data_IF_965301674955
#
_entry.id   IF_965301674955
#
_cell.length_a   1.000
_cell.length_b   1.000
_cell.length_c   1.000
_cell.angle_alpha   90.00
_cell.angle_beta   90.00
_cell.angle_gamma   90.00
#
_symmetry.space_group_name_H-M   'P 1'
#
loop_
_entity.id
_entity.type
_entity.pdbx_description
1 polymer ?
#
# COMPACT_ATOMS: atom_id res chain seq x y z
N UNK A 1 -8.74 -32.52 -30.40
CA UNK A 1 -10.17 -32.91 -30.71
C UNK A 1 -10.50 -34.09 -31.45
N UNK A 2 -10.40 -35.15 -31.11
CA UNK A 2 -10.15 -36.38 -31.90
C UNK A 2 -11.38 -37.07 -31.88
N UNK A 3 -12.03 -37.50 -32.88
CA UNK A 3 -12.82 -38.12 -33.08
C UNK A 3 -13.53 -38.69 -31.90
N UNK A 4 -14.85 -38.88 -31.49
CA UNK A 4 -15.83 -39.08 -30.03
C UNK A 4 -15.27 -38.48 -29.35
N UNK A 5 -14.47 -37.37 -28.74
CA UNK A 5 -14.04 -36.64 -28.03
C UNK A 5 -15.10 -36.12 -27.66
N UNK A 6 -15.65 -36.57 -25.89
CA UNK A 6 -16.30 -35.18 -25.24
C UNK A 6 -15.41 -34.53 -23.90
N UNK A 7 -15.24 -33.25 -23.93
CA UNK A 7 -14.70 -32.83 -22.71
C UNK A 7 -15.38 -31.86 -21.93
N UNK A 8 -16.02 -31.95 -20.89
CA UNK A 8 -16.49 -30.95 -19.81
C UNK A 8 -15.16 -30.13 -19.50
N UNK A 9 -15.68 -28.88 -19.45
CA UNK A 9 -14.58 -27.81 -18.81
C UNK A 9 -15.13 -26.90 -18.28
N UNK A 10 -14.82 -26.93 -17.34
CA UNK A 10 -15.23 -25.67 -15.91
C UNK A 10 -14.68 -24.36 -16.35
N UNK A 11 -15.79 -22.78 -16.27
CA UNK A 11 -14.77 -21.94 -16.56
C UNK A 11 -13.99 -21.78 -17.64
N UNK A 12 -12.43 -21.62 -17.23
CA UNK A 12 -11.37 -21.36 -17.95
C UNK A 12 -10.48 -22.77 -17.93
N UNK A 13 -10.89 -23.61 -17.75
CA UNK A 13 -10.02 -24.88 -17.84
C UNK A 13 -9.21 -24.81 -19.48
N UNK A 14 -8.54 -25.66 -19.45
CA UNK A 14 -7.69 -25.67 -20.35
C UNK A 14 -7.36 -24.67 -21.18
N UNK A 15 -7.12 -23.16 -20.35
CA UNK A 15 -6.80 -21.97 -21.23
C UNK A 15 -5.39 -22.19 -21.57
N UNK A 16 -4.86 -21.49 -22.37
CA UNK A 16 -3.94 -21.61 -23.34
C UNK A 16 -3.28 -22.66 -23.69
N UNK A 17 -4.12 -23.73 -23.60
CA UNK A 17 -4.05 -24.96 -25.05
C UNK A 17 -4.58 -25.09 -25.79
N UNK A 18 -3.96 -25.50 -27.36
CA UNK A 18 -4.52 -25.55 -28.65
C UNK A 18 -5.48 -26.95 -28.45
N UNK A 19 -6.29 -26.80 -29.28
CA UNK A 19 -7.08 -27.77 -29.50
C UNK A 19 -6.92 -28.32 -30.93
N UNK A 20 -6.14 -28.98 -31.50
CA UNK A 20 -5.21 -29.10 -32.50
C UNK A 20 -6.99 -30.41 -33.25
N UNK A 21 -7.43 -30.54 -34.26
CA UNK A 21 -8.21 -31.29 -34.60
C UNK A 21 -7.49 -32.90 -35.35
N UNK A 22 -8.32 -33.52 -34.72
CA UNK A 22 -7.51 -35.39 -35.26
C UNK A 22 -7.86 -35.43 -36.75
N UNK A 23 -7.15 -36.58 -36.97
CA UNK A 23 -7.61 -36.99 -38.10
C UNK A 23 -8.93 -37.49 -38.50
N UNK A 24 -10.15 -37.08 -39.68
CA UNK A 24 -11.41 -37.43 -39.88
C UNK A 24 -12.39 -36.27 -39.17
N UNK A 25 -11.70 -35.54 -38.30
CA UNK A 25 -12.82 -34.37 -37.74
C UNK A 25 -13.12 -33.26 -38.36
N UNK A 26 -12.16 -32.63 -39.02
CA UNK A 26 -12.46 -31.63 -40.07
C UNK A 26 -13.90 -31.75 -41.27
N UNK A 27 -13.39 -32.98 -41.80
CA UNK A 27 -14.59 -33.51 -42.86
C UNK A 27 -15.98 -33.39 -41.60
N UNK A 28 -16.04 -33.99 -40.54
CA UNK A 28 -17.19 -34.44 -39.87
C UNK A 28 -17.90 -32.96 -39.37
N UNK A 29 -17.18 -31.44 -39.45
CA UNK A 29 -17.77 -30.16 -39.18
C UNK A 29 -16.84 -29.70 -38.27
N UNK A 30 -15.54 -30.24 -37.65
CA UNK A 30 -14.73 -29.75 -36.84
C UNK A 30 -15.28 -30.04 -35.31
N UNK A 31 -14.75 -28.76 -34.66
CA UNK A 31 -15.02 -28.33 -33.16
C UNK A 31 -16.36 -28.34 -32.74
N UNK A 32 -17.01 -28.60 -32.39
CA UNK A 32 -18.29 -28.07 -31.53
C UNK A 32 -18.39 -27.18 -29.76
N UNK A 33 -18.68 -26.29 -29.84
CA UNK A 33 -18.50 -26.03 -28.32
C UNK A 33 -20.29 -25.51 -27.94
N UNK A 34 -20.65 -26.16 -26.88
CA UNK A 34 -21.74 -26.06 -26.19
C UNK A 34 -21.33 -24.89 -24.93
N UNK A 35 -21.85 -23.81 -24.84
CA UNK A 35 -22.12 -23.03 -23.34
C UNK A 35 -23.02 -23.53 -22.75
N UNK A 36 -23.07 -23.85 -21.65
CA UNK A 36 -23.92 -24.40 -20.76
C UNK A 36 -24.73 -22.87 -20.00
N UNK A 37 -24.48 -21.80 -20.34
CA UNK A 37 -24.79 -20.82 -19.36
C UNK A 37 -23.70 -19.49 -20.07
N UNK A 38 -24.80 -18.28 -20.35
CA UNK A 38 -24.03 -17.16 -20.01
C UNK A 38 -23.05 -15.99 -19.08
N UNK A 39 -21.85 -16.24 -19.12
CA UNK A 39 -20.97 -15.53 -18.31
C UNK A 39 -21.70 -13.97 -18.38
N UNK A 40 -21.43 -13.49 -17.06
CA UNK A 40 -21.60 -11.83 -16.93
C UNK A 40 -20.70 -10.95 -17.94
N UNK A 41 -19.28 -11.93 -18.70
CA UNK A 41 -18.93 -11.06 -19.65
C UNK A 41 -18.61 -11.76 -20.63
N UNK A 42 -19.14 -10.63 -21.86
CA UNK A 42 -19.04 -10.71 -23.05
C UNK A 42 -17.34 -11.84 -23.40
N UNK A 43 -16.70 -11.37 -22.93
CA UNK A 43 -15.13 -11.80 -23.28
C UNK A 43 -14.78 -13.03 -23.20
N UNK A 44 -15.41 -13.51 -21.98
CA UNK A 44 -15.11 -15.08 -21.66
C UNK A 44 -15.92 -15.94 -22.58
N UNK A 45 -17.50 -15.56 -22.84
CA UNK A 45 -17.83 -16.13 -23.77
C UNK A 45 -17.29 -16.17 -25.10
N UNK A 46 -16.81 -15.17 -25.80
CA UNK A 46 -15.97 -15.07 -26.80
C UNK A 46 -14.73 -16.05 -26.68
N UNK A 47 -14.30 -16.13 -25.48
CA UNK A 47 -12.83 -16.94 -25.47
C UNK A 47 -13.13 -18.38 -25.36
N UNK A 48 -14.47 -18.83 -25.07
CA UNK A 48 -15.24 -20.11 -25.25
C UNK A 48 -15.39 -20.20 -26.92
N UNK A 49 -15.91 -19.37 -27.51
CA UNK A 49 -16.42 -19.25 -28.95
C UNK A 49 -14.80 -19.85 -29.81
N UNK A 50 -14.05 -18.75 -29.75
CA UNK A 50 -12.77 -19.07 -29.96
C UNK A 50 -11.55 -20.19 -30.16
N UNK A 51 -12.41 -21.23 -29.21
CA UNK A 51 -11.64 -22.44 -28.83
C UNK A 51 -12.22 -23.29 -29.96
N UNK A 52 -12.90 -23.07 -30.37
CA UNK A 52 -13.92 -23.40 -32.15
C UNK A 52 -12.98 -22.85 -33.46
N UNK A 53 -12.96 -23.05 -34.52
CA UNK A 53 -12.52 -22.30 -35.64
C UNK A 53 -11.01 -21.85 -36.25
N UNK A 54 -10.34 -22.46 -34.97
CA UNK A 54 -8.53 -22.09 -34.92
C UNK A 54 -8.06 -22.43 -36.50
N UNK A 55 -7.57 -20.95 -37.31
CA UNK A 55 -6.57 -21.16 -38.61
C UNK A 55 -7.27 -21.41 -39.83
N UNK A 56 -8.69 -21.23 -39.86
CA UNK A 56 -9.80 -21.50 -40.54
C UNK A 56 -10.69 -22.68 -40.34
N UNK A 57 -10.42 -23.67 -39.40
CA UNK A 57 -11.20 -25.04 -39.81
C UNK A 57 -12.04 -24.25 -39.26
N UNK A 58 -13.14 -25.85 -39.60
CA UNK A 58 -14.48 -25.60 -39.38
C UNK A 58 -14.84 -25.72 -38.05
N UNK A 59 -15.94 -24.99 -37.42
CA UNK A 59 -16.13 -25.31 -35.87
C UNK A 59 -17.77 -24.59 -35.71
N UNK A 60 -18.54 -25.06 -34.60
CA UNK A 60 -19.57 -24.51 -34.27
C UNK A 60 -19.91 -24.06 -32.85
N UNK A 61 -20.69 -23.25 -32.47
CA UNK A 61 -20.30 -22.90 -31.01
C UNK A 61 -22.16 -22.09 -30.86
N UNK A 62 -22.36 -23.09 -29.76
CA UNK A 62 -24.07 -22.93 -29.31
C UNK A 62 -24.18 -22.47 -28.21
N UNK A 63 -24.72 -21.74 -27.55
CA UNK A 63 -24.85 -21.56 -25.98
C UNK A 63 -26.47 -21.03 -25.45
N UNK A 64 -26.54 -21.67 -24.89
CA UNK A 64 -27.77 -22.54 -23.73
C UNK A 64 -28.11 -21.39 -22.60
N UNK A 65 -29.19 -20.88 -22.49
CA UNK A 65 -29.62 -20.19 -21.24
C UNK A 65 -30.92 -20.56 -20.97
N UNK A 66 -31.05 -20.57 -19.35
CA UNK A 66 -32.51 -20.37 -19.00
C UNK A 66 -32.98 -19.34 -18.34
N UNK A 67 -34.03 -18.60 -18.50
CA UNK A 67 -34.65 -17.64 -17.67
C UNK A 67 -34.05 -17.90 -16.23
N UNK A 68 -34.05 -19.06 -15.51
CA UNK A 68 -33.57 -19.19 -14.05
C UNK A 68 -31.72 -18.94 -13.78
N UNK A 69 -31.17 -18.91 -14.81
CA UNK A 69 -30.14 -18.59 -14.57
C UNK A 69 -29.71 -16.99 -14.24
N UNK A 70 -28.20 -16.93 -13.27
CA UNK A 70 -27.67 -15.95 -12.06
C UNK A 70 -27.99 -14.48 -13.20
N UNK A 71 -27.59 -14.55 -14.67
CA UNK A 71 -27.40 -13.75 -15.26
C UNK A 71 -28.83 -13.19 -15.69
N UNK A 72 -30.05 -13.80 -15.79
CA UNK A 72 -31.35 -13.59 -16.24
C UNK A 72 -32.10 -13.36 -15.08
N UNK A 73 -32.01 -14.09 -14.08
CA UNK A 73 -32.40 -13.42 -12.62
C UNK A 73 -31.92 -11.99 -12.27
N UNK A 74 -30.81 -11.66 -12.64
CA UNK A 74 -30.55 -9.96 -12.71
C UNK A 74 -31.36 -9.30 -13.41
N UNK A 75 -32.06 -9.54 -14.31
CA UNK A 75 -32.28 -8.70 -15.63
C UNK A 75 -33.79 -8.68 -15.68
N UNK A 76 -34.49 -9.34 -14.50
CA UNK A 76 -36.14 -8.92 -14.40
C UNK A 76 -36.39 -10.17 -15.93
N UNK A 77 -36.39 -11.17 -15.29
CA UNK A 77 -36.85 -12.68 -15.81
C UNK A 77 -38.24 -12.81 -15.77
N UNK A 78 -38.96 -12.00 -14.73
CA UNK A 78 -40.74 -12.09 -14.46
C UNK A 78 -41.05 -11.28 -16.18
N UNK A 79 -40.70 -10.66 -16.41
CA UNK A 79 -41.00 -9.03 -17.59
C UNK A 79 -40.79 -10.18 -19.39
N UNK A 80 -39.89 -11.03 -18.88
CA UNK A 80 -39.59 -11.52 -20.26
C UNK A 80 -40.28 -13.02 -19.82
N UNK A 81 -40.32 -13.76 -19.14
CA UNK A 81 -41.38 -14.92 -18.88
C UNK A 81 -42.84 -14.55 -18.84
N UNK A 82 -43.28 -13.64 -18.60
CA UNK A 82 -44.71 -13.03 -18.68
C UNK A 82 -45.02 -12.97 -19.89
N UNK A 83 -43.99 -11.76 -20.68
CA UNK A 83 -44.27 -11.73 -22.41
C UNK A 83 -44.15 -13.53 -23.17
N UNK A 84 -43.42 -14.39 -22.08
CA UNK A 84 -43.46 -15.64 -23.73
C UNK A 84 -44.47 -16.29 -23.25
N UNK A 85 -45.11 -16.37 -21.56
CA UNK A 85 -46.62 -17.01 -21.70
C UNK A 85 -47.45 -16.31 -22.67
N UNK A 86 -47.86 -14.85 -22.49
CA UNK A 86 -48.11 -14.79 -23.52
C UNK A 86 -48.34 -14.83 -25.33
N UNK A 87 -47.38 -15.09 -25.50
CA UNK A 87 -46.50 -15.58 -27.04
C UNK A 87 -47.41 -17.00 -27.07
N UNK A 88 -47.74 -17.73 -26.25
CA UNK A 88 -47.82 -19.03 -26.27
C UNK A 88 -46.62 -20.03 -26.09
N UNK A 89 -45.52 -19.36 -25.48
CA UNK A 89 -44.84 -20.72 -25.65
C UNK A 89 -44.74 -21.35 -24.46
N UNK A 90 -44.37 -22.93 -24.72
CA UNK A 90 -44.40 -24.10 -23.23
C UNK A 90 -43.36 -24.26 -22.82
N UNK A 91 -43.42 -24.87 -21.94
CA UNK A 91 -41.78 -25.09 -20.63
C UNK A 91 -41.61 -26.58 -22.22
N UNK A 92 -40.48 -26.33 -21.92
CA UNK A 92 -39.30 -27.52 -22.83
C UNK A 92 -39.40 -27.02 -24.26
N UNK A 93 -39.86 -25.68 -24.91
CA UNK A 93 -39.81 -25.35 -25.73
C UNK A 93 -38.44 -24.35 -26.05
N UNK A 94 -37.77 -24.84 -27.11
CA UNK A 94 -36.38 -23.68 -27.58
C UNK A 94 -36.84 -22.93 -28.18
N UNK A 95 -36.21 -21.81 -27.65
CA UNK A 95 -36.32 -20.49 -28.26
C UNK A 95 -36.12 -19.18 -28.86
N UNK A 96 -35.62 -19.02 -29.91
CA UNK A 96 -34.76 -18.92 -30.94
C UNK A 96 -34.94 -17.80 -32.00
N UNK A 97 -34.88 -16.23 -30.84
CA UNK A 97 -35.57 -14.79 -31.40
C UNK A 97 -34.49 -13.86 -31.17
N UNK A 98 -33.85 -12.92 -31.91
CA UNK A 98 -33.22 -11.66 -32.15
C UNK A 98 -33.64 -10.94 -31.26
N UNK A 99 -34.29 -10.88 -30.69
CA UNK A 99 -34.73 -9.77 -29.10
C UNK A 99 -34.39 -10.55 -28.21
N UNK A 100 -34.61 -11.57 -27.65
CA UNK A 100 -33.97 -12.19 -26.38
C UNK A 100 -32.59 -11.98 -26.22
N UNK A 101 -31.61 -12.03 -27.94
CA UNK A 101 -30.15 -12.57 -27.69
C UNK A 101 -30.15 -10.94 -27.84
N UNK A 102 -30.58 -10.43 -28.24
CA UNK A 102 -30.19 -8.47 -27.89
C UNK A 102 -30.30 -8.44 -26.34
N UNK A 103 -31.46 -8.66 -25.65
CA UNK A 103 -31.73 -8.46 -24.38
C UNK A 103 -30.14 -9.24 -23.70
N UNK A 104 -30.05 -10.18 -23.40
CA UNK A 104 -29.15 -10.92 -22.96
C UNK A 104 -28.33 -9.79 -22.86
N UNK A 105 -27.69 -9.55 -24.24
CA UNK A 105 -26.22 -8.63 -24.47
C UNK A 105 -25.93 -7.51 -23.98
N UNK A 106 -27.35 -6.94 -23.57
CA UNK A 106 -27.80 -5.51 -22.83
C UNK A 106 -27.50 -6.00 -21.08
N UNK A 107 -28.23 -6.90 -20.89
CA UNK A 107 -27.68 -7.27 -19.95
C UNK A 107 -26.03 -7.84 -19.14
N UNK A 108 -25.73 -8.46 -20.11
CA UNK A 108 -23.91 -8.63 -20.17
C UNK A 108 -22.87 -7.14 -20.35
N UNK A 109 -23.67 -5.93 -20.72
CA UNK A 109 -23.49 -5.13 -21.25
C UNK A 109 -23.13 -4.27 -19.76
N UNK A 110 -24.70 -3.81 -19.09
CA UNK A 110 -24.87 -3.75 -17.78
C UNK A 110 -24.23 -4.23 -16.74
N UNK A 111 -23.88 -5.36 -16.63
CA UNK A 111 -23.02 -6.35 -15.66
C UNK A 111 -21.49 -5.88 -15.99
N UNK A 112 -20.66 -6.06 -17.17
CA UNK A 112 -19.92 -5.31 -17.28
C UNK A 112 -19.21 -3.75 -16.87
N UNK A 113 -20.32 -2.66 -16.85
CA UNK A 113 -20.56 -1.17 -16.72
C UNK A 113 -20.49 -1.53 -15.34
N UNK A 114 -21.16 -1.69 -14.83
CA UNK A 114 -21.14 -1.79 -13.22
C UNK A 114 -19.76 -2.95 -12.87
N UNK A 115 -19.02 -4.09 -13.01
CA UNK A 115 -18.09 -4.32 -12.35
C UNK A 115 -16.71 -3.22 -13.06
N UNK A 116 -17.09 -2.58 -14.30
CA UNK A 116 -15.79 -1.61 -14.61
C UNK A 116 -16.55 -0.12 -13.44
N UNK A 117 -17.15 -0.15 -12.54
CA UNK A 117 -17.26 0.63 -11.79
C UNK A 117 -16.97 0.79 -10.47
N UNK A 118 -17.20 -0.70 -10.19
CA UNK A 118 -16.85 -1.34 -8.69
C UNK A 118 -15.29 -1.05 -8.94
N UNK A 119 -14.59 -1.97 -9.62
CA UNK A 119 -13.59 -1.37 -9.84
C UNK A 119 -12.48 -0.02 -10.35
N UNK A 120 -12.94 0.77 -10.49
CA UNK A 120 -12.97 2.09 -11.03
C UNK A 120 -12.75 2.85 -9.65
N UNK A 121 -14.04 2.64 -8.63
CA UNK A 121 -13.75 2.98 -7.38
C UNK A 121 -12.56 2.24 -6.48
N UNK A 122 -12.34 1.14 -6.22
CA UNK A 122 -11.13 -0.02 -6.20
C UNK A 122 -10.39 1.02 -5.99
N UNK A 123 -10.07 0.96 -7.11
CA UNK A 123 -8.40 1.58 -7.94
C UNK A 123 -8.27 3.51 -7.40
N UNK A 124 -9.48 4.41 -7.32
CA UNK A 124 -9.16 5.46 -6.92
C UNK A 124 -9.34 5.39 -5.02
N UNK A 125 -9.68 4.64 -4.14
CA UNK A 125 -8.96 4.44 -2.88
C UNK A 125 -7.70 3.95 -2.87
N UNK A 126 -7.18 2.98 -3.90
CA UNK A 126 -5.76 2.49 -3.79
C UNK A 126 -4.72 3.12 -4.57
N UNK A 127 -5.10 4.36 -5.25
CA UNK A 127 -4.40 5.39 -5.46
C UNK A 127 -3.81 6.10 -4.48
N UNK A 128 -4.88 6.92 -3.65
CA UNK A 128 -3.98 7.16 -2.18
C UNK A 128 -3.10 6.50 -1.23
N UNK A 129 -3.51 5.37 -1.38
CA UNK A 129 -2.59 4.40 -0.47
C UNK A 129 -1.02 4.37 -1.21
N UNK A 130 -1.37 3.65 -2.43
CA UNK A 130 0.10 4.02 -3.68
C UNK A 130 1.32 5.62 -3.44
N UNK A 131 0.37 6.53 -3.47
CA UNK A 131 0.78 8.13 -3.12
C UNK A 131 1.86 7.83 -1.98
N UNK A 132 0.95 7.26 -0.55
CA UNK A 132 1.72 7.29 0.64
C UNK A 132 2.66 6.41 0.67
N UNK A 133 2.37 4.83 -0.38
CA UNK A 133 3.62 4.09 0.34
C UNK A 133 4.55 4.34 -0.83
N UNK A 134 4.58 5.20 -1.76
CA UNK A 134 6.04 5.66 -2.72
C UNK A 134 6.66 6.57 -1.73
N UNK A 135 6.02 7.34 -0.74
CA UNK A 135 6.61 8.50 0.16
C UNK A 135 7.21 7.15 1.11
N UNK A 136 7.03 6.71 2.10
CA UNK A 136 6.90 5.65 2.99
C UNK A 136 8.50 4.80 2.78
N UNK A 137 7.89 4.32 1.29
CA UNK A 137 8.79 3.18 0.79
C UNK A 137 10.28 4.02 0.64
N UNK A 138 10.16 5.35 -0.67
CA UNK A 138 11.41 6.15 -0.43
C UNK A 138 12.45 6.46 0.56
N UNK A 139 11.79 6.69 1.98
CA UNK A 139 12.30 6.79 3.14
C UNK A 139 12.97 5.39 3.97
N UNK A 140 11.99 4.51 3.69
CA UNK A 140 12.40 3.61 4.05
C UNK A 140 13.79 3.04 3.39
N UNK A 141 13.52 2.97 1.99
CA UNK A 141 14.41 2.70 0.72
C UNK A 141 15.85 3.38 1.51
N UNK A 142 15.99 4.61 1.69
CA UNK A 142 17.29 5.82 2.16
C UNK A 142 17.57 5.04 3.77
N UNK A 143 16.91 4.69 4.52
CA UNK A 143 17.34 3.88 5.68
C UNK A 143 18.00 2.26 5.76
N UNK A 144 17.79 1.67 4.47
CA UNK A 144 18.10 0.51 4.46
C UNK A 144 19.81 0.69 3.68
N UNK A 145 19.98 1.62 2.38
CA UNK A 145 21.03 1.86 2.27
C UNK A 145 21.75 2.96 2.72
N UNK A 146 21.27 3.82 3.65
CA UNK A 146 22.19 4.74 3.57
C UNK A 146 22.02 6.22 2.96
N UNK A 147 21.39 5.77 2.05
CA UNK A 147 21.36 6.68 0.77
C UNK A 147 20.69 7.67 1.48
N UNK A 148 20.89 9.39 1.46
CA UNK A 148 20.52 10.43 1.51
C UNK A 148 19.62 10.23 2.76
N UNK A 149 19.96 9.15 3.72
CA UNK A 149 19.18 9.58 5.33
C UNK A 149 19.58 10.33 5.98
N UNK A 150 20.92 10.89 5.59
CA UNK A 150 21.18 12.37 6.61
C UNK A 150 19.93 14.04 6.11
N UNK A 151 19.69 13.79 4.84
CA UNK A 151 18.93 14.82 4.14
C UNK A 151 17.55 14.35 5.32
N UNK A 152 16.96 12.81 5.21
CA UNK A 152 15.53 12.83 6.14
C UNK A 152 15.77 12.73 7.29
N UNK A 153 16.80 12.52 7.97
CA UNK A 153 17.01 12.89 8.98
C UNK A 153 16.69 14.75 9.70
N UNK A 154 17.54 15.36 9.10
CA UNK A 154 17.80 17.00 8.64
C UNK A 154 16.25 17.08 8.84
N UNK A 155 15.51 16.81 8.31
CA UNK A 155 14.28 17.62 7.45
C UNK A 155 13.22 16.47 8.71
N UNK A 156 13.33 15.79 9.49
CA UNK A 156 13.27 15.12 11.01
C UNK A 156 13.27 16.12 11.42
N UNK A 157 14.00 16.58 12.13
CA UNK A 157 14.64 17.14 12.81
C UNK A 157 13.89 18.70 12.95
N UNK A 158 14.01 19.41 11.61
CA UNK A 158 13.31 20.95 11.39
C UNK A 158 11.92 20.46 11.32
N UNK A 159 10.91 19.25 10.73
CA UNK A 159 9.73 19.25 11.26
C UNK A 159 9.18 19.21 12.40
N UNK A 160 10.49 18.65 13.71
CA UNK A 160 9.79 18.40 14.96
C UNK A 160 10.01 19.89 15.81
N UNK A 161 10.66 20.35 15.21
CA UNK A 161 10.98 21.67 15.79
C UNK A 161 9.98 22.45 15.23
N UNK A 162 9.78 22.28 14.40
CA UNK A 162 8.58 23.37 13.41
C UNK A 162 7.35 22.87 14.35
N UNK A 163 7.13 21.71 14.59
CA UNK A 163 5.91 21.11 15.28
C UNK A 163 5.68 21.72 16.73
N UNK A 164 7.02 21.56 17.51
CA UNK A 164 6.94 22.33 18.75
C UNK A 164 6.46 23.46 18.49
N UNK A 165 7.48 24.71 18.33
CA UNK A 165 7.09 25.83 18.56
C UNK A 165 5.72 26.55 17.60
N UNK A 166 4.84 25.97 16.78
CA UNK A 166 3.50 26.11 16.70
C UNK A 166 2.38 25.35 17.42
N UNK A 167 2.98 24.02 17.93
CA UNK A 167 1.98 23.88 19.46
C UNK A 167 2.19 24.44 20.48
N UNK A 168 3.41 25.37 20.34
CA UNK A 168 3.15 26.22 22.15
C UNK A 168 3.51 27.58 22.01
N UNK A 169 3.44 27.69 20.57
CA UNK A 169 3.03 29.54 20.53
C UNK A 169 1.77 29.48 20.68
N UNK A 170 0.82 28.70 19.64
CA UNK A 170 -0.69 29.21 19.90
C UNK A 170 -1.04 28.55 21.53
N UNK A 171 -0.60 28.37 22.69
CA UNK A 171 -0.76 27.75 23.63
C UNK A 171 -0.34 29.04 24.75
N UNK A 172 0.48 29.86 24.27
CA UNK A 172 1.96 30.63 25.07
C UNK A 172 2.13 30.27 26.05
N UNK A 173 2.64 28.31 26.11
CA UNK A 173 3.02 27.89 27.25
C UNK A 173 4.64 27.32 27.13
N UNK A 174 5.12 28.21 27.84
CA UNK A 174 7.05 28.63 27.53
C UNK A 174 7.78 27.15 28.26
N UNK A 175 7.24 26.77 29.70
CA UNK A 175 7.54 26.01 30.59
C UNK A 175 7.34 24.64 29.81
N UNK A 176 5.80 24.05 29.41
CA UNK A 176 5.56 23.00 28.12
C UNK A 176 6.40 22.71 26.93
N UNK A 177 7.17 24.14 26.64
CA UNK A 177 7.85 24.17 25.55
C UNK A 177 9.18 23.69 25.38
N UNK A 178 9.93 24.04 26.86
CA UNK A 178 10.88 23.97 26.95
C UNK A 178 11.04 22.73 28.04
N UNK A 179 10.18 21.75 28.28
CA UNK A 179 9.78 20.35 28.70
C UNK A 179 9.99 19.68 27.67
N UNK A 180 9.37 19.91 26.35
CA UNK A 180 9.09 19.29 25.29
C UNK A 180 10.79 19.14 24.67
N UNK A 181 11.33 20.63 24.31
CA UNK A 181 12.83 20.60 24.33
C UNK A 181 13.72 19.51 24.34
N UNK A 182 13.18 19.63 26.26
CA UNK A 182 14.38 18.35 26.57
C UNK A 182 13.64 16.61 26.10
N UNK A 183 12.38 17.07 26.14
CA UNK A 183 11.94 15.26 25.95
C UNK A 183 11.87 14.99 24.76
N UNK A 184 12.18 15.78 23.69
CA UNK A 184 12.28 15.88 22.42
C UNK A 184 13.78 15.83 22.01
N UNK A 185 14.24 16.45 22.06
CA UNK A 185 15.83 16.95 21.70
C UNK A 185 16.90 16.50 22.56
N UNK A 186 16.44 16.20 24.20
CA UNK A 186 17.61 16.37 25.11
C UNK A 186 18.28 17.92 25.19
N UNK A 187 17.68 18.90 25.22
CA UNK A 187 18.12 20.11 25.29
C UNK A 187 17.12 20.90 26.39
N UNK A 188 18.21 22.05 27.63
CA UNK A 188 17.37 23.29 27.87
C UNK A 188 17.55 24.17 26.83
N UNK A 189 16.64 24.60 26.13
CA UNK A 189 16.83 25.39 25.37
C UNK A 189 16.83 26.80 25.81
N UNK A 190 17.50 27.95 25.03
CA UNK A 190 17.97 29.52 25.31
C UNK A 190 16.81 30.01 25.08
N UNK A 191 15.93 29.61 24.01
CA UNK A 191 14.37 30.46 23.97
C UNK A 191 13.82 30.74 24.98
N UNK A 192 13.26 32.21 25.02
CA UNK A 192 12.72 32.52 25.79
C UNK A 192 11.14 33.23 25.83
N UNK A 193 10.92 33.07 26.52
CA UNK A 193 9.00 33.34 26.34
C UNK A 193 8.59 34.65 25.77
N UNK A 194 9.13 35.64 25.30
CA UNK A 194 9.25 36.92 24.76
C UNK A 194 9.95 36.41 23.33
N UNK A 195 10.52 35.92 22.58
CA UNK A 195 11.13 34.96 21.31
C UNK A 195 9.69 34.10 21.14
N UNK A 196 9.57 33.22 21.78
CA UNK A 196 8.39 32.11 21.48
C UNK A 196 6.70 32.88 20.82
N UNK A 197 6.97 33.77 21.90
CA UNK A 197 5.27 34.56 21.45
C UNK A 197 5.42 35.57 20.39
N UNK A 198 6.44 36.59 20.55
CA UNK A 198 6.19 37.68 19.67
C UNK A 198 7.36 37.86 18.37
N UNK A 199 8.76 36.84 18.61
CA UNK A 199 9.38 36.22 17.42
C UNK A 199 8.45 35.99 16.01
N UNK A 200 8.93 36.20 15.04
CA UNK A 200 8.82 35.59 14.25
C UNK A 200 8.53 33.88 14.32
N UNK A 201 7.77 33.02 13.59
CA UNK A 201 8.25 31.70 13.56
C UNK A 201 9.02 30.97 12.80
N UNK A 202 9.30 31.35 12.19
CA UNK A 202 10.23 30.49 10.82
C UNK A 202 11.85 30.83 11.84
N UNK A 203 12.24 31.96 12.41
CA UNK A 203 13.02 32.86 12.99
C UNK A 203 13.62 31.62 14.06
N UNK A 204 12.04 31.82 15.64
CA UNK A 204 12.71 30.58 16.47
C UNK A 204 12.54 28.89 15.94
N UNK A 205 12.03 29.04 14.88
CA UNK A 205 11.81 27.36 14.28
C UNK A 205 13.59 27.04 13.91
N UNK A 206 14.19 27.97 13.21
CA UNK A 206 15.80 27.31 12.90
C UNK A 206 16.83 27.91 14.43
N UNK A 207 15.96 28.38 14.87
CA UNK A 207 16.65 28.61 16.24
C UNK A 207 16.83 27.32 16.72
N UNK A 208 15.58 26.62 17.60
CA UNK A 208 15.63 25.42 17.78
C UNK A 208 16.52 24.61 17.24
N UNK A 209 15.70 24.30 16.06
CA UNK A 209 16.47 23.43 15.18
C UNK A 209 17.93 23.43 15.02
N UNK A 210 18.72 24.50 14.98
CA UNK A 210 19.99 24.46 14.98
C UNK A 210 20.41 24.33 16.80
N UNK A 211 19.87 24.45 17.78
CA UNK A 211 20.38 24.23 19.10
C UNK A 211 20.27 22.68 19.06
N UNK A 212 19.21 21.98 19.10
CA UNK A 212 19.06 20.94 18.70
C UNK A 212 19.85 19.72 17.77
N UNK A 213 19.92 20.42 16.59
CA UNK A 213 21.49 19.38 15.64
C UNK A 213 23.22 19.70 16.19
N UNK A 214 22.99 21.23 16.75
CA UNK A 214 24.45 21.05 17.65
C UNK A 214 25.26 19.96 18.89
N UNK A 215 23.21 19.99 19.37
CA UNK A 215 23.59 18.88 20.84
C UNK A 215 23.66 17.51 20.07
N UNK A 216 22.97 16.85 19.72
CA UNK A 216 22.88 15.88 18.95
C UNK A 216 24.39 15.41 17.58
N UNK A 217 24.85 16.04 17.17
CA UNK A 217 26.05 15.80 17.00
C UNK A 217 27.78 16.08 17.97
N UNK A 218 27.13 16.93 19.29
CA UNK A 218 28.06 16.33 20.29
C UNK A 218 27.75 15.31 20.60
N UNK A 219 26.50 15.09 21.17
CA UNK A 219 26.50 13.56 21.44
C UNK A 219 27.40 12.70 20.62
N UNK A 220 27.04 12.33 19.52
CA UNK A 220 27.23 11.40 18.23
C UNK A 220 28.92 11.38 18.33
N UNK A 221 29.58 12.42 18.31
CA UNK A 221 31.26 12.52 18.57
C UNK A 221 31.62 11.79 20.09
N UNK A 222 31.06 12.38 21.26
CA UNK A 222 31.07 11.60 22.41
C UNK A 222 30.98 9.86 22.37
N UNK A 223 29.79 9.65 21.86
CA UNK A 223 29.85 8.08 21.37
C UNK A 223 30.22 7.71 20.76
N UNK A 224 31.05 8.52 19.92
CA UNK A 224 32.56 7.66 18.85
C UNK A 224 34.13 7.64 19.99
N UNK A 225 33.76 8.86 21.16
CA UNK A 225 34.98 8.57 21.56
C UNK A 225 35.18 7.80 22.83
N UNK A 226 33.65 7.61 23.48
CA UNK A 226 33.56 6.57 24.09
C UNK A 226 33.63 5.11 23.83
N UNK A 227 33.25 4.67 22.71
CA UNK A 227 33.60 3.17 22.32
C UNK A 227 34.28 2.99 21.49
N UNK A 228 35.27 4.14 21.26
CA UNK A 228 36.48 4.14 20.24
C UNK A 228 37.65 3.22 21.42
N UNK A 229 37.92 3.05 22.40
CA UNK A 229 38.77 2.31 23.00
C UNK A 229 38.29 1.07 23.20
N UNK A 230 37.02 0.49 23.37
CA UNK A 230 36.33 -0.84 23.60
C UNK A 230 36.30 -1.46 22.25
N UNK A 231 35.86 -0.82 21.19
CA UNK A 231 35.72 -1.60 20.01
C UNK A 231 37.37 -1.73 19.24
N UNK A 232 37.93 -0.95 19.84
CA UNK A 232 39.62 -1.29 19.25
C UNK A 232 40.34 -1.80 20.25
N UNK A 233 40.14 -2.71 21.39
CA UNK A 233 40.56 -3.59 21.80
C UNK A 233 39.77 -4.80 21.39
N UNK A 234 38.13 -4.76 21.28
CA UNK A 234 37.91 -6.13 20.48
C UNK A 234 38.62 -6.43 19.38
N UNK A 235 38.80 -5.62 18.18
CA UNK A 235 39.54 -6.06 16.86
C UNK A 235 40.84 -6.58 17.28
N UNK A 236 41.63 -6.08 18.60
CA UNK A 236 42.90 -6.47 18.68
C UNK A 236 43.27 -8.21 19.24
N UNK A 237 41.98 -8.28 20.28
CA UNK A 237 41.42 -9.62 21.07
C UNK A 237 41.34 -10.29 20.09
N UNK A 238 40.17 -10.25 19.46
CA UNK A 238 39.58 -11.46 18.67
C UNK A 238 39.98 -11.11 16.72
N UNK A 239 41.53 -10.49 16.43
CA UNK A 239 41.33 -10.32 15.44
C UNK A 239 40.54 -10.28 14.46
N UNK A 240 40.78 -10.91 13.15
CA UNK A 240 40.50 -10.33 11.76
C UNK A 240 38.63 -11.58 11.59
N UNK A 241 38.57 -12.23 12.23
CA UNK A 241 37.45 -12.75 12.05
C UNK A 241 35.93 -12.69 12.30
N UNK A 242 36.16 -11.46 12.97
CA UNK A 242 35.04 -10.68 13.80
C UNK A 242 34.64 -9.35 12.39
N UNK A 243 33.55 -9.59 12.12
CA UNK A 243 33.17 -8.90 10.50
C UNK A 243 32.16 -7.57 11.43
N UNK A 244 31.32 -8.09 12.33
CA UNK A 244 30.39 -6.75 12.83
C UNK A 244 29.92 -7.25 14.38
N UNK A 245 29.91 -6.09 14.98
CA UNK A 245 29.43 -6.10 16.45
C UNK A 245 28.24 -5.58 16.43
N UNK A 246 27.50 -6.38 17.24
CA UNK A 246 25.91 -5.38 17.97
C UNK A 246 26.16 -5.07 19.26
N UNK A 247 26.17 -3.97 18.88
CA UNK A 247 25.87 -2.79 20.38
C UNK A 247 24.35 -2.25 20.45
N UNK A 248 24.30 -2.63 21.97
CA UNK A 248 22.47 -2.48 22.56
C UNK A 248 22.36 -0.73 22.74
N UNK A 249 21.44 0.03 22.49
CA UNK A 249 21.28 0.93 22.52
C UNK A 249 19.97 1.15 22.91
N UNK A 250 19.55 1.86 24.20
CA UNK A 250 18.33 2.55 24.41
C UNK A 250 18.21 3.31 25.12
N UNK A 251 16.58 4.08 24.73
CA UNK A 251 16.09 5.18 25.35
C UNK A 251 15.69 4.81 27.04
N UNK A 252 15.74 4.08 27.46
CA UNK A 252 15.31 3.80 28.61
C UNK A 252 13.87 2.95 28.05
N UNK A 253 13.45 3.18 27.48
CA UNK A 253 11.68 2.74 26.64
C UNK A 253 11.53 1.62 25.97
N UNK A 254 12.99 1.30 24.40
CA UNK A 254 12.95 0.77 23.94
C UNK A 254 14.45 0.41 23.35
N UNK A 255 14.72 -0.80 23.42
CA UNK A 255 16.14 -1.58 22.81
C UNK A 255 16.02 -1.93 21.84
N UNK A 256 17.66 -1.34 20.81
CA UNK A 256 17.61 -1.84 19.60
C UNK A 256 19.00 -2.29 20.20
N UNK A 257 19.48 -3.80 18.72
CA UNK A 257 20.73 -3.95 18.48
C UNK A 257 21.53 -3.25 17.16
N UNK A 258 22.50 -2.61 17.26
CA UNK A 258 22.93 -1.88 16.04
C UNK A 258 24.30 -3.00 15.55
N UNK A 259 23.84 -3.47 14.10
CA UNK A 259 24.76 -4.12 13.70
C UNK A 259 25.90 -3.23 13.20
N UNK A 260 27.32 -3.30 13.76
CA UNK A 260 28.46 -1.95 12.99
C UNK A 260 29.49 -3.06 12.61
N UNK A 261 29.69 -2.93 11.38
CA UNK A 261 31.02 -2.95 11.00
C UNK A 261 31.93 -2.64 11.47
N UNK A 262 33.08 -3.49 12.00
CA UNK A 262 34.36 -2.72 12.71
C UNK A 262 35.07 -2.36 11.69
N UNK A 263 35.59 -2.73 10.59
CA UNK A 263 36.46 -2.31 10.00
C UNK A 263 36.33 -0.85 8.93
N UNK A 264 34.79 -0.74 8.85
CA UNK A 264 34.51 0.69 8.78
C UNK A 264 33.94 1.51 9.34
N UNK A 265 33.92 1.00 11.07
CA UNK A 265 34.19 1.82 12.54
C UNK A 265 35.41 2.56 12.42
N UNK A 266 36.28 1.79 12.25
CA UNK A 266 37.69 2.11 12.30
C UNK A 266 38.23 3.16 11.41
N UNK A 267 37.75 2.73 10.12
CA UNK A 267 38.15 3.92 9.01
C UNK A 267 37.33 4.92 9.09
N UNK A 268 35.98 5.06 9.83
CA UNK A 268 35.76 6.50 9.79
C UNK A 268 35.74 7.08 11.31
N UNK A 269 36.63 6.90 12.41
CA UNK A 269 36.90 7.58 13.32
C UNK A 269 35.61 7.21 14.11
N UNK A 270 34.89 6.12 14.04
CA UNK A 270 33.79 5.63 14.75
C UNK A 270 32.73 6.32 14.70
N UNK A 271 32.52 6.88 13.68
CA UNK A 271 30.90 7.36 13.17
C UNK A 271 30.23 6.52 12.65
N UNK A 272 30.64 5.59 11.97
CA UNK A 272 29.82 4.63 11.37
C UNK A 272 28.81 3.94 12.64
N UNK A 273 29.18 4.04 13.85
CA UNK A 273 27.97 3.10 14.94
C UNK A 273 26.96 3.96 14.65
N UNK A 274 27.04 5.54 14.87
CA UNK A 274 26.14 6.37 14.77
C UNK A 274 25.18 6.79 13.02
N UNK A 275 25.49 5.96 12.63
CA UNK A 275 25.22 6.10 11.16
C UNK A 275 24.77 4.46 11.16
N UNK A 276 24.91 3.57 11.48
CA UNK A 276 24.16 2.62 11.89
C UNK A 276 23.17 2.44 12.68
N UNK A 277 23.17 3.34 13.98
CA UNK A 277 22.09 3.06 14.88
C UNK A 277 21.21 4.21 14.49
N UNK A 278 21.30 5.12 13.44
CA UNK A 278 20.31 5.88 12.52
C UNK A 278 20.05 5.27 11.46
N UNK A 279 20.54 3.84 10.39
CA UNK A 279 19.56 3.17 10.03
C UNK A 279 18.80 2.29 10.68
N UNK A 280 18.99 1.35 11.35
CA UNK A 280 18.30 0.64 12.11
C UNK A 280 17.13 1.17 12.86
N UNK A 281 17.20 2.71 13.95
CA UNK A 281 16.14 3.16 13.80
C UNK A 281 14.92 3.05 13.07
N UNK A 282 15.57 4.02 12.38
CA UNK A 282 14.34 4.75 11.26
C UNK A 282 13.88 3.75 10.25
N UNK A 283 14.52 2.56 10.49
CA UNK A 283 13.66 1.88 9.32
C UNK A 283 12.73 0.44 10.52
N UNK A 284 13.15 0.69 12.03
CA UNK A 284 11.89 -0.01 12.36
C UNK A 284 10.79 0.67 12.95
N UNK A 285 10.91 1.97 13.00
CA UNK A 285 10.52 3.27 13.24
C UNK A 285 9.64 3.19 12.38
N UNK A 286 9.47 3.28 10.63
CA UNK A 286 8.77 3.39 9.87
C UNK A 286 8.38 2.29 9.71
N UNK A 287 8.92 1.13 9.41
CA UNK A 287 8.24 -0.40 9.74
C UNK A 287 6.55 -0.40 10.29
N UNK A 288 6.95 -0.05 11.67
CA UNK A 288 6.01 -0.76 13.02
C UNK A 288 5.26 0.53 12.65
N UNK A 289 5.42 1.86 12.59
CA UNK A 289 4.17 2.91 12.19
C UNK A 289 3.39 2.74 10.99
N UNK A 290 4.00 2.24 9.79
CA UNK A 290 3.53 1.99 8.51
C UNK A 290 2.44 0.23 8.31
N UNK A 291 3.14 -0.44 9.45
CA UNK A 291 1.80 -1.33 9.45
C UNK A 291 0.74 -1.00 10.32
N UNK A 292 0.97 -0.13 11.46
CA UNK A 292 -0.14 0.46 12.20
C UNK A 292 -1.48 1.24 11.18
N UNK A 293 -0.63 2.40 10.12
CA UNK A 293 -1.10 2.78 9.52
C UNK A 293 -1.85 2.11 8.37
N UNK A 294 -1.79 1.09 7.34
CA UNK A 294 -2.15 0.27 7.12
C UNK A 294 -3.44 -0.02 7.11
N UNK A 295 -3.34 -0.62 8.89
CA UNK A 295 -4.41 -1.44 9.60
C UNK A 295 -5.58 -0.12 9.60
N UNK A 296 -5.15 1.11 10.17
CA UNK A 296 -5.60 2.41 10.24
C UNK A 296 -6.54 2.52 8.73
N UNK A 297 -5.99 2.62 8.08
CA UNK A 297 -6.38 2.82 6.36
C UNK A 297 -7.25 1.89 6.33
N UNK A 298 -7.22 0.64 6.42
CA UNK A 298 -8.46 -0.86 5.94
C UNK A 298 -9.85 -0.23 6.67
N UNK A 299 -9.40 0.00 8.50
CA UNK A 299 -10.28 0.26 9.20
C UNK A 299 -11.24 1.95 8.08
N UNK A 300 -10.37 2.97 7.87
CA UNK A 300 -11.04 4.10 7.87
C UNK A 300 -11.98 3.65 6.28
N UNK A 301 -11.20 2.48 5.58
CA UNK A 301 -12.18 2.61 3.88
C UNK A 301 -13.56 2.11 4.28
N UNK A 302 -13.43 1.34 5.46
CA UNK A 302 -14.48 0.37 5.93
C UNK A 302 -15.82 1.55 6.25
N UNK A 303 -15.33 2.78 7.22
CA UNK A 303 -16.08 3.64 8.19
C UNK A 303 -16.37 4.74 7.19
N UNK A 304 -15.79 5.21 6.30
CA UNK A 304 -15.90 6.40 5.37
C UNK A 304 -17.23 5.74 4.79
N UNK A 305 -17.88 4.49 4.91
CA UNK A 305 -19.03 4.01 3.67
C UNK A 305 -20.42 4.70 4.77
N UNK A 306 -20.28 5.09 5.65
CA UNK A 306 -21.22 5.82 6.65
C UNK A 306 -21.21 7.02 6.03
N UNK A 307 -20.48 7.95 5.38
CA UNK A 307 -20.69 9.37 4.95
C UNK A 307 -21.72 9.29 3.73
N UNK A 308 -22.35 8.21 3.57
CA UNK A 308 -23.43 7.67 2.18
C UNK A 308 -24.81 8.41 3.11
N UNK A 309 -24.51 7.96 4.31
CA UNK A 309 -26.41 8.61 4.47
C UNK A 309 -25.84 10.20 5.33
N UNK A 310 -25.36 11.15 5.48
CA UNK A 310 -24.85 12.00 5.01
C UNK A 310 -25.56 12.81 3.71
N UNK A 311 -25.09 12.22 2.74
CA UNK A 311 -25.68 12.41 1.19
C UNK A 311 -23.66 13.24 0.69
N UNK A 312 -22.96 12.80 1.39
CA UNK A 312 -21.39 12.66 1.07
C UNK A 312 -20.72 11.63 0.54
N UNK A 313 -19.98 12.37 -1.15
CA UNK A 313 -19.33 11.24 -1.65
C UNK A 313 -17.98 10.78 -0.57
N UNK A 314 -18.34 9.25 -0.10
CA UNK A 314 -17.21 8.87 1.06
C UNK A 314 -15.56 8.68 0.14
N UNK A 315 -15.05 8.95 -0.73
CA UNK A 315 -13.98 8.81 -1.61
C UNK A 315 -13.62 10.26 -1.40
N UNK A 316 -14.41 11.26 -1.20
CA UNK A 316 -13.77 12.37 -1.16
C UNK A 316 -13.45 12.75 0.53
N UNK A 317 -14.20 12.37 1.61
CA UNK A 317 -13.94 11.79 2.77
C UNK A 317 -12.78 11.09 3.38
N UNK A 318 -13.03 9.74 2.01
CA UNK A 318 -11.63 9.20 2.76
C UNK A 318 -10.32 10.03 1.99
N UNK A 319 -10.16 10.59 1.23
CA UNK A 319 -8.98 11.48 0.74
C UNK A 319 -8.36 12.13 1.73
N UNK A 320 -9.16 13.22 2.59
CA UNK A 320 -8.87 14.10 3.64
C UNK A 320 -8.85 13.14 5.36
N UNK A 321 -9.73 12.24 5.49
CA UNK A 321 -9.25 11.36 6.48
C UNK A 321 -8.01 10.91 6.42
N UNK A 322 -7.52 10.64 4.88
CA UNK A 322 -6.53 9.40 5.08
C UNK A 322 -5.05 10.65 5.36
N UNK A 323 -5.31 11.58 4.33
CA UNK A 323 -4.35 12.86 4.27
C UNK A 323 -3.79 12.66 5.68
N UNK A 324 -4.59 13.57 6.50
CA UNK A 324 -4.44 13.75 8.01
C UNK A 324 -3.77 12.89 8.85
N UNK A 325 -4.63 11.44 8.76
CA UNK A 325 -4.02 10.38 9.45
C UNK A 325 -2.38 10.19 8.99
N UNK A 326 -2.14 9.72 7.67
CA UNK A 326 -1.12 10.02 6.83
C UNK A 326 0.08 10.99 7.38
N UNK A 327 -0.28 12.35 7.58
CA UNK A 327 0.20 13.34 8.33
C UNK A 327 0.88 13.12 9.86
N UNK A 328 -0.15 12.70 10.19
CA UNK A 328 -0.06 12.36 11.54
C UNK A 328 0.70 11.27 11.97
N UNK A 329 0.56 10.61 11.10
CA UNK A 329 2.02 9.17 10.88
C UNK A 329 3.33 9.71 10.96
N UNK A 330 3.30 10.44 9.91
CA UNK A 330 4.84 11.33 9.11
C UNK A 330 5.45 11.58 10.39
N UNK A 331 4.81 12.80 11.28
CA UNK A 331 4.76 14.04 12.47
C UNK A 331 5.54 12.95 13.38
N UNK A 332 4.76 11.71 13.89
CA UNK A 332 4.53 11.28 15.16
C UNK A 332 6.05 9.75 14.70
N UNK A 333 6.25 9.61 13.17
CA UNK A 333 7.88 8.89 13.12
C UNK A 333 8.62 9.60 13.30
N UNK A 334 8.80 11.02 12.65
CA UNK A 334 9.69 12.16 12.43
C UNK A 334 9.84 12.54 14.62
N UNK A 335 9.32 12.29 15.26
CA UNK A 335 9.40 13.04 16.44
C UNK A 335 9.66 11.75 17.23
N UNK A 336 9.20 10.41 17.24
CA UNK A 336 10.14 9.33 17.94
C UNK A 336 11.48 8.95 17.23
N UNK A 337 11.48 8.99 15.78
CA UNK A 337 13.28 8.85 15.43
C UNK A 337 13.98 9.92 16.06
N UNK A 338 13.77 11.22 16.50
CA UNK A 338 14.59 12.06 17.00
C UNK A 338 14.56 12.09 18.61
N UNK A 339 13.55 11.72 19.18
CA UNK A 339 13.57 11.72 20.14
C UNK A 339 14.50 10.26 20.68
N UNK A 340 14.32 9.39 20.33
CA UNK A 340 15.32 8.36 19.99
C UNK A 340 17.32 8.31 19.92
N UNK A 341 17.35 9.35 18.88
CA UNK A 341 18.17 9.31 18.36
C UNK A 341 19.20 10.63 19.85
N UNK A 342 18.13 11.32 20.05
CA UNK A 342 18.59 12.62 21.06
C UNK A 342 19.06 11.55 22.59
N UNK A 343 18.26 10.67 22.94
CA UNK A 343 18.35 10.01 24.45
C UNK A 343 19.17 9.13 24.71
N UNK A 344 18.99 7.79 23.33
CA UNK A 344 20.16 6.56 23.12
C UNK A 344 21.68 7.23 23.36
#
# INVERSE_FOLDING_TARGET
>A
GMAGAVTIATNMAGRGTDIKLGPGVKEAGGLAILGTERHESRRVDRQLRGRAGRQGDPGSSSFYVSLEDDLMRMFGSERIASLMDRMGYKEGEVIQHSMITKSIERAQKKVEENNFGIRKRLLEYDDVMNKQRNVVYGKRNHALFGERLALDLDNAFYSVAEGLVNSFKETEDIEGFKLAAIMNFGIDTAITAEELVKGNTNDVVEKLYQESIEQYSRKKEALAQQTMPIISNIRKEQGNHIENVAVPFTDGKRGLQSLTNLDKYLATNGLELGASLERSITLSLIDDAWKEHLRNMDDLRQSVQSATYEQKDPLVIYKIEAYNAFKQMDDQVNKDIVSFLCHA
#
